data_IF_231121945366
#
_entry.id   IF_231121945366
#
_cell.length_a   1.000
_cell.length_b   1.000
_cell.length_c   1.000
_cell.angle_alpha   90.00
_cell.angle_beta   90.00
_cell.angle_gamma   90.00
#
_symmetry.space_group_name_H-M   'P 1'
#
loop_
_entity.id
_entity.type
_entity.pdbx_description
1 polymer ?
#
# COMPACT_ATOMS: atom_id res chain seq x y z
N UNK A 1 -0.56 10.30 -13.78
CA UNK A 1 0.59 10.20 -13.15
C UNK A 1 0.16 9.12 -11.72
N UNK A 2 -0.75 8.44 -11.33
CA UNK A 2 -1.00 7.40 -10.91
C UNK A 2 -1.74 5.93 -11.40
N UNK A 3 -1.55 6.03 -12.68
CA UNK A 3 -1.47 4.77 -13.31
C UNK A 3 -0.06 3.93 -13.56
N UNK A 4 1.28 4.11 -12.68
CA UNK A 4 2.29 3.67 -12.57
C UNK A 4 1.73 2.72 -11.61
N UNK A 5 1.66 1.31 -11.66
CA UNK A 5 1.70 0.62 -10.34
C UNK A 5 3.23 0.49 -9.77
N UNK A 6 3.36 1.69 -8.78
CA UNK A 6 4.02 1.63 -7.88
C UNK A 6 3.91 0.38 -7.04
N UNK A 7 3.75 -0.81 -7.07
CA UNK A 7 4.23 -1.70 -6.40
C UNK A 7 4.02 -0.95 -5.06
N UNK A 8 3.53 -1.72 -3.88
CA UNK A 8 3.06 -1.68 -2.37
C UNK A 8 4.75 -1.81 -1.82
N UNK A 9 5.25 -2.48 -2.48
CA UNK A 9 6.74 -2.62 -2.37
C UNK A 9 7.55 -1.50 -2.52
N UNK A 10 7.61 -0.69 -3.58
CA UNK A 10 8.31 0.84 -3.74
C UNK A 10 7.94 1.65 -2.54
N UNK A 11 6.53 1.44 -2.21
CA UNK A 11 6.20 2.38 -1.19
C UNK A 11 6.45 2.12 -0.01
N UNK A 12 6.90 0.89 -0.18
CA UNK A 12 7.24 0.28 1.59
C UNK A 12 9.02 0.35 1.47
N UNK A 13 9.73 0.60 0.38
CA UNK A 13 11.32 0.61 0.63
C UNK A 13 11.36 2.55 0.75
N UNK A 14 10.29 3.61 0.03
CA UNK A 14 10.93 4.75 0.23
C UNK A 14 10.48 4.94 1.47
N UNK A 15 9.63 4.10 2.07
CA UNK A 15 9.16 4.54 3.58
C UNK A 15 9.91 3.74 4.57
N UNK A 16 11.43 3.33 4.16
CA UNK A 16 12.12 2.45 4.91
C UNK A 16 11.69 1.11 5.57
N UNK A 17 10.29 0.83 5.12
CA UNK A 17 9.83 -0.79 5.63
C UNK A 17 10.64 -1.98 4.63
N UNK A 18 11.36 -2.28 5.41
CA UNK A 18 11.95 -3.80 5.18
C UNK A 18 11.18 -4.48 4.07
N UNK A 19 9.53 -4.39 4.28
CA UNK A 19 8.93 -5.44 3.57
C UNK A 19 7.65 -5.16 3.44
N UNK A 20 6.99 -5.15 2.26
CA UNK A 20 5.74 -4.58 1.53
C UNK A 20 4.63 -5.22 2.75
N UNK A 21 4.38 -6.41 3.51
CA UNK A 21 3.70 -6.92 4.23
C UNK A 21 3.69 -5.94 5.58
N UNK A 22 4.41 -5.42 5.96
CA UNK A 22 4.50 -4.55 7.18
C UNK A 22 4.14 -2.86 7.13
N UNK A 23 4.19 -2.84 5.52
CA UNK A 23 3.41 -1.46 5.09
C UNK A 23 1.77 -1.74 5.39
N UNK A 24 1.40 -3.05 4.49
CA UNK A 24 -0.13 -3.37 4.24
C UNK A 24 -1.00 -3.41 5.67
N UNK A 25 -0.10 -3.97 6.53
CA UNK A 25 -0.45 -4.37 7.97
C UNK A 25 -0.53 -2.58 8.75
N UNK A 26 0.35 -1.30 8.58
CA UNK A 26 0.31 -0.44 8.54
C UNK A 26 -0.79 0.00 7.78
N UNK A 27 -1.26 0.74 7.17
CA UNK A 27 -1.93 0.56 5.99
C UNK A 27 -3.49 0.38 6.22
N UNK A 28 -3.56 -1.22 6.73
CA UNK A 28 -5.02 -1.96 7.46
C UNK A 28 -5.38 -1.08 8.21
N UNK A 29 -4.31 -0.75 9.52
CA UNK A 29 -4.66 -0.27 10.50
C UNK A 29 -4.98 0.89 10.68
N UNK A 30 -4.46 1.78 9.62
CA UNK A 30 -4.30 3.52 9.11
C UNK A 30 -6.18 3.67 8.69
N UNK A 31 -6.09 3.00 7.71
CA UNK A 31 -7.29 3.28 6.52
C UNK A 31 -8.33 2.08 7.02
N UNK A 32 -7.93 1.22 8.05
CA UNK A 32 -9.48 0.26 8.39
C UNK A 32 -9.57 -0.74 6.98
N UNK A 33 -8.78 -1.10 6.53
CA UNK A 33 -8.79 -1.52 4.95
C UNK A 33 -7.58 -2.01 4.38
N UNK A 34 -7.33 -3.41 3.11
CA UNK A 34 -6.23 -3.40 2.58
C UNK A 34 -5.95 -2.32 1.73
N UNK A 35 -5.20 -2.33 1.29
CA UNK A 35 -4.33 -1.66 0.31
C UNK A 35 -5.11 -1.85 -1.39
N UNK A 36 -5.39 -3.39 -1.71
CA UNK A 36 -6.07 -4.20 -2.62
C UNK A 36 -7.60 -3.45 -2.98
N UNK A 37 -8.31 -3.80 -1.57
CA UNK A 37 -9.49 -3.22 -0.95
C UNK A 37 -9.93 -1.60 -1.55
N UNK A 38 -9.24 -0.98 -0.94
CA UNK A 38 -8.80 0.41 -1.60
C UNK A 38 -9.14 0.54 -2.88
N UNK A 39 -8.32 0.33 -3.73
CA UNK A 39 -8.01 0.19 -4.92
C UNK A 39 -9.24 0.17 -5.73
N UNK A 40 -9.46 -1.30 -5.09
CA UNK A 40 -10.93 -1.99 -6.23
C UNK A 40 -12.09 -1.02 -5.78
N UNK A 41 -12.16 -0.12 -4.97
CA UNK A 41 -13.09 0.95 -4.53
C UNK A 41 -12.94 1.98 -4.78
N UNK A 42 -12.20 2.31 -5.50
CA UNK A 42 -11.41 3.83 -6.57
C UNK A 42 -11.97 3.15 -7.39
N UNK A 43 -11.45 2.12 -8.52
CA UNK A 43 -12.38 2.13 -9.86
C UNK A 43 -13.52 1.62 -9.69
#
# INVERSE_FOLDING_TARGET
LLEQGESVQSIAHELGYSSASALIVMFQQQAGTTPERYRARLG
#
